data_IF_979579534165
#
_entry.id   IF_979579534165
#
_cell.length_a   1.000
_cell.length_b   1.000
_cell.length_c   1.000
_cell.angle_alpha   90.00
_cell.angle_beta   90.00
_cell.angle_gamma   90.00
#
_symmetry.space_group_name_H-M   'P 1'
#
loop_
_entity.id
_entity.type
_entity.pdbx_description
1 polymer ?
#
# COMPACT_ATOMS: atom_id res chain seq x y z
N UNK A 1 5.41 -13.20 11.31
CA UNK A 1 4.76 -13.01 9.57
C UNK A 1 6.00 -12.04 9.46
N UNK A 2 7.12 -11.71 8.59
CA UNK A 2 7.94 -11.15 8.09
C UNK A 2 7.03 -10.10 7.24
N UNK A 3 7.00 -8.59 8.06
CA UNK A 3 6.33 -7.58 7.43
C UNK A 3 7.12 -6.47 6.35
N UNK A 4 8.44 -6.98 6.27
CA UNK A 4 9.04 -6.57 5.49
C UNK A 4 8.70 -7.36 3.89
N UNK A 5 8.84 -8.24 3.93
CA UNK A 5 8.44 -8.89 2.63
C UNK A 5 6.48 -8.66 2.14
N UNK A 6 6.22 -8.40 3.12
CA UNK A 6 4.43 -7.65 3.28
C UNK A 6 4.92 -6.20 2.80
N UNK A 7 5.40 -5.47 2.77
CA UNK A 7 5.43 -4.40 2.17
C UNK A 7 6.07 -3.93 1.27
N UNK A 8 4.77 -3.35 0.16
CA UNK A 8 5.00 -3.40 -1.18
C UNK A 8 6.23 -2.41 -1.82
N UNK A 9 7.15 -2.52 -2.80
CA UNK A 9 8.07 -1.35 -2.99
C UNK A 9 7.67 -0.40 -3.02
N UNK A 10 6.16 -0.41 -3.69
CA UNK A 10 6.04 1.44 -4.05
C UNK A 10 5.15 1.90 -2.14
N UNK A 11 5.57 1.41 -1.43
CA UNK A 11 5.38 1.96 0.04
C UNK A 11 4.08 1.92 0.73
N UNK A 12 3.55 0.92 0.41
CA UNK A 12 2.19 0.11 0.94
C UNK A 12 2.23 -0.89 1.47
N UNK A 13 1.71 -0.95 2.55
CA UNK A 13 1.89 -1.98 3.70
C UNK A 13 1.00 -3.13 3.73
N UNK A 14 0.51 -3.94 2.42
CA UNK A 14 0.10 -5.02 1.95
C UNK A 14 -0.54 -5.71 3.43
N UNK A 15 -0.01 -5.94 4.35
CA UNK A 15 -0.09 -6.75 6.06
C UNK A 15 -1.08 -5.83 6.60
N UNK A 16 -1.73 -4.65 6.22
CA UNK A 16 -2.90 -3.99 6.63
C UNK A 16 -3.55 -4.07 5.73
N UNK A 17 -3.53 -4.66 4.99
CA UNK A 17 -4.68 -4.62 3.55
C UNK A 17 -5.70 -4.96 3.97
N UNK A 18 -7.21 -5.17 3.24
CA UNK A 18 -8.06 -5.14 3.63
C UNK A 18 -8.57 -6.67 2.79
N UNK A 19 -7.98 -7.06 1.27
CA UNK A 19 -7.56 -7.76 0.89
C UNK A 19 -6.96 -8.94 1.14
N UNK A 20 -6.00 -8.64 2.22
CA UNK A 20 -4.55 -8.99 2.20
C UNK A 20 -5.43 -10.91 3.30
N UNK A 21 -4.74 -12.51 2.72
CA UNK A 21 -5.68 -13.17 3.53
C UNK A 21 -6.03 -13.70 5.03
N UNK A 22 -5.23 -12.52 5.52
CA UNK A 22 -5.44 -12.99 6.82
C UNK A 22 -6.66 -11.64 7.76
N UNK A 23 -6.33 -10.72 6.92
CA UNK A 23 -7.52 -9.67 7.10
C UNK A 23 -8.55 -9.83 6.36
N UNK A 24 -9.14 -10.44 5.64
CA UNK A 24 -10.32 -10.86 5.06
C UNK A 24 -11.38 -11.09 5.72
N UNK A 25 -12.68 -10.52 5.26
CA UNK A 25 -13.83 -11.28 5.82
C UNK A 25 -14.62 -11.61 4.75
N UNK A 26 -15.64 -12.74 5.33
CA UNK A 26 -16.52 -13.55 4.06
C UNK A 26 -16.89 -12.39 2.98
N UNK A 27 -17.87 -11.50 4.00
CA UNK A 27 -18.33 -9.90 3.37
C UNK A 27 -17.47 -9.35 2.61
N UNK A 28 -16.34 -8.93 2.78
CA UNK A 28 -15.04 -8.31 1.44
C UNK A 28 -14.94 -9.56 0.72
N UNK A 29 -14.59 -10.68 1.25
CA UNK A 29 -14.15 -11.08 0.03
C UNK A 29 -15.58 -11.49 -1.81
N UNK A 30 -16.65 -11.79 -0.45
CA UNK A 30 -17.95 -11.83 -1.50
C UNK A 30 -18.46 -10.73 -2.60
N UNK A 31 -17.35 -9.42 -2.22
CA UNK A 31 -17.60 -7.79 -2.57
C UNK A 31 -16.78 -7.62 -3.69
N UNK A 32 -15.65 -8.32 -3.23
CA UNK A 32 -14.31 -7.86 -4.11
C UNK A 32 -14.32 -8.48 -4.97
N UNK A 33 -15.02 -10.26 -4.79
CA UNK A 33 -15.39 -11.31 -5.60
C UNK A 33 -16.19 -10.69 -7.10
N UNK A 34 -17.14 -10.20 -6.93
CA UNK A 34 -18.19 -9.65 -7.59
C UNK A 34 -17.64 -8.41 -8.29
N UNK A 35 -17.11 -7.52 -7.64
CA UNK A 35 -16.47 -6.16 -8.11
C UNK A 35 -15.19 -6.58 -9.07
N UNK A 36 -14.51 -7.60 -9.20
CA UNK A 36 -13.63 -7.52 -9.96
C UNK A 36 -13.96 -9.12 -11.01
N UNK A 37 -15.24 -9.22 -10.70
CA UNK A 37 -15.49 -10.50 -11.91
C UNK A 37 -14.80 -11.93 -11.63
N UNK A 38 -14.27 -12.17 -10.49
CA UNK A 38 -14.06 -13.33 -10.20
C UNK A 38 -14.21 -14.57 -9.25
N UNK A 39 -13.92 -15.50 -9.20
CA UNK A 39 -14.24 -16.74 -7.95
C UNK A 39 -13.78 -16.12 -6.66
N UNK A 40 -14.56 -16.13 -5.71
CA UNK A 40 -13.83 -16.17 -4.47
C UNK A 40 -12.95 -16.90 -3.91
N UNK A 41 -12.79 -18.26 -4.40
CA UNK A 41 -11.26 -18.60 -4.17
C UNK A 41 -10.17 -17.93 -4.84
N UNK A 42 -9.86 -16.82 -5.55
CA UNK A 42 -8.99 -16.06 -6.38
C UNK A 42 -8.87 -14.46 -5.92
N UNK A 43 -9.59 -14.67 -4.55
CA UNK A 43 -9.70 -13.24 -3.67
C UNK A 43 -8.51 -13.26 -2.45
N UNK A 44 -7.93 -14.26 -2.23
CA UNK A 44 -6.78 -14.63 -1.04
C UNK A 44 -5.48 -14.11 -1.64
N UNK A 45 -5.30 -12.56 -1.55
CA UNK A 45 -3.98 -12.09 -2.19
C UNK A 45 -3.39 -12.50 -0.73
N UNK A 46 -1.98 -12.52 -1.19
CA UNK A 46 -0.22 -13.15 -0.55
C UNK A 46 0.66 -11.78 -0.41
N UNK A 47 -0.15 -10.50 -0.71
CA UNK A 47 1.01 -9.60 -1.00
C UNK A 47 1.67 -9.22 -2.57
N UNK A 48 1.94 -8.16 -2.85
CA UNK A 48 2.46 -7.61 -4.52
C UNK A 48 4.06 -8.71 -4.94
N UNK A 49 4.72 -9.03 -3.64
CA UNK A 49 5.94 -9.39 -3.63
C UNK A 49 5.97 -10.82 -4.25
N UNK A 50 5.18 -11.85 -3.52
CA UNK A 50 4.45 -12.83 -4.12
C UNK A 50 4.13 -13.37 -4.96
N UNK A 51 2.90 -12.67 -5.24
CA UNK A 51 1.77 -12.79 -6.05
C UNK A 51 2.29 -11.91 -7.56
N UNK A 52 3.22 -11.20 -7.71
CA UNK A 52 4.02 -10.36 -8.64
C UNK A 52 3.13 -9.86 -9.31
N UNK A 53 1.62 -8.39 -8.17
CA UNK A 53 1.00 -7.66 -8.75
C UNK A 53 -0.40 -7.34 -7.21
N UNK A 54 -0.87 -6.23 -7.46
CA UNK A 54 -1.80 -6.18 -6.58
C UNK A 54 -3.28 -6.59 -7.11
N UNK A 55 -3.71 -7.59 -5.92
CA UNK A 55 -5.08 -7.89 -6.54
C UNK A 55 -6.17 -6.91 -6.82
N UNK A 56 -5.91 -6.12 -6.45
CA UNK A 56 -7.05 -4.82 -6.66
C UNK A 56 -6.76 -4.07 -8.02
N UNK A 57 -5.34 -3.91 -8.41
CA UNK A 57 -4.73 -4.07 -9.60
C UNK A 57 -5.32 -5.13 -10.85
N UNK A 58 -6.24 -5.40 -11.43
CA UNK A 58 -6.40 -6.68 -12.65
C UNK A 58 -5.96 -6.40 -13.78
N UNK A 59 -4.82 -5.89 -13.64
CA UNK A 59 -3.59 -5.30 -14.80
C UNK A 59 -2.10 -5.56 -14.07
N UNK A 60 -1.54 -5.58 -15.44
CA UNK A 60 -0.02 -5.29 -15.19
C UNK A 60 0.39 -3.95 -13.71
N UNK A 61 0.96 -4.36 -12.96
CA UNK A 61 1.53 -2.73 -11.91
C UNK A 61 2.31 -2.06 -12.68
N UNK A 62 2.51 -0.74 -13.32
CA UNK A 62 3.59 -0.10 -14.09
C UNK A 62 4.97 0.08 -12.75
N UNK A 63 4.15 0.14 -11.29
CA UNK A 63 5.13 1.08 -10.29
C UNK A 63 6.16 -0.32 -10.10
N UNK A 64 5.66 -1.87 -10.05
CA UNK A 64 6.13 -2.84 -9.92
C UNK A 64 7.40 -3.06 -11.17
N UNK A 65 6.58 -3.60 -12.48
CA UNK A 65 7.49 -3.25 -13.43
C UNK A 65 8.77 -2.36 -13.47
N UNK A 66 8.82 -1.05 -13.51
CA UNK A 66 9.58 -0.11 -12.88
C UNK A 66 10.74 -0.48 -11.67
N UNK A 67 9.99 -0.93 -10.47
CA UNK A 67 10.92 -1.33 -9.61
C UNK A 67 12.05 -2.52 -9.77
N UNK A 68 11.14 -3.46 -10.58
CA UNK A 68 11.71 -4.62 -11.06
C UNK A 68 13.05 -4.28 -12.36
N UNK A 69 12.42 -3.25 -13.18
CA UNK A 69 13.29 -2.63 -14.07
C UNK A 69 14.93 -1.90 -13.75
N UNK A 70 14.60 -1.46 -12.46
CA UNK A 70 15.42 -0.29 -12.00
C UNK A 70 16.57 -1.24 -10.86
N UNK A 71 15.99 -2.54 -10.38
CA UNK A 71 16.67 -3.24 -9.79
C UNK A 71 17.02 -2.76 -8.53
N UNK A 72 15.86 -2.12 -7.74
CA UNK A 72 15.70 -1.77 -6.51
C UNK A 72 14.48 -2.67 -5.70
N UNK A 73 14.48 -2.98 -4.51
CA UNK A 73 13.87 -3.04 -3.49
C UNK A 73 12.66 -2.36 -3.18
N UNK A 74 13.34 -1.08 -2.76
CA UNK A 74 12.16 -0.15 -2.84
C UNK A 74 12.05 1.04 -3.14
N UNK A 75 10.99 1.92 -3.77
CA UNK A 75 10.80 3.05 -4.94
C UNK A 75 11.75 4.04 -4.11
N UNK A 76 12.53 4.28 -2.82
CA UNK A 76 13.17 5.31 -2.50
C UNK A 76 14.35 4.87 -2.54
N UNK A 77 15.00 3.99 -2.78
CA UNK A 77 16.72 3.42 -3.47
C UNK A 77 16.26 4.28 -4.78
N UNK A 78 15.21 4.26 -5.73
CA UNK A 78 15.78 4.84 -6.94
C UNK A 78 16.02 6.36 -7.36
N UNK A 79 17.30 6.37 -7.80
CA UNK A 79 18.04 7.73 -8.27
C UNK A 79 16.65 9.17 -8.62
N UNK A 80 15.38 8.53 -9.02
CA UNK A 80 14.67 9.52 -9.60
C UNK A 80 13.03 9.40 -8.09
N UNK A 81 13.44 9.04 -7.34
CA UNK A 81 12.78 9.23 -5.84
C UNK A 81 13.08 10.60 -5.53
N UNK A 82 11.72 11.30 -5.18
CA UNK A 82 10.42 10.83 -5.87
C UNK A 82 9.80 11.40 -7.32
N UNK A 83 9.07 10.05 -7.96
CA UNK A 83 8.78 10.57 -9.54
C UNK A 83 6.97 10.61 -9.45
N UNK A 84 6.91 10.70 -10.51
CA UNK A 84 5.47 11.02 -11.03
C UNK A 84 4.09 9.77 -10.54
N UNK A 85 4.96 8.53 -11.01
CA UNK A 85 4.42 7.54 -10.33
C UNK A 85 4.20 7.16 -9.20
N UNK A 86 4.35 8.12 -8.26
CA UNK A 86 4.02 8.11 -6.83
C UNK A 86 3.32 9.64 -6.00
N UNK A 87 3.50 10.22 -7.25
CA UNK A 87 2.53 11.86 -7.06
C UNK A 87 1.04 11.66 -6.53
N UNK A 88 0.61 12.12 -5.29
CA UNK A 88 -0.21 12.04 -5.01
C UNK A 88 -1.78 12.78 -5.59
N UNK A 89 -2.87 12.31 -5.59
CA UNK A 89 -3.95 12.35 -6.73
C UNK A 89 -5.19 12.47 -5.53
N UNK A 90 -5.61 13.57 -5.88
CA UNK A 90 -7.32 13.84 -4.64
C UNK A 90 -8.51 12.92 -5.18
N UNK A 91 -8.34 12.77 -6.52
CA UNK A 91 -9.30 11.65 -6.97
C UNK A 91 -8.85 10.29 -6.49
N UNK A 92 -9.89 9.84 -6.09
CA UNK A 92 -10.13 8.44 -4.94
C UNK A 92 -9.33 8.21 -3.37
N UNK A 93 -8.96 9.02 -3.49
CA UNK A 93 -8.22 9.26 -1.96
C UNK A 93 -9.06 8.73 -0.92
N UNK A 94 -10.17 8.87 -0.75
CA UNK A 94 -11.11 8.20 -0.20
C UNK A 94 -10.83 6.68 0.42
N UNK A 95 -10.55 6.31 -0.84
CA UNK A 95 -10.58 4.80 -1.64
C UNK A 95 -9.65 4.03 -1.39
N UNK A 96 -8.30 4.87 -2.18
CA UNK A 96 -7.28 3.85 -2.56
C UNK A 96 -6.05 4.86 -2.07
N UNK A 97 -5.17 3.89 -0.89
CA UNK A 97 -4.30 4.32 -0.24
C UNK A 97 -2.41 4.97 -1.19
N UNK A 98 -3.33 5.02 -1.97
CA UNK A 98 -2.42 5.68 -3.25
C UNK A 98 -1.37 7.00 -2.34
N UNK A 99 -1.51 8.00 -1.87
CA UNK A 99 -1.13 9.03 -1.42
C UNK A 99 -0.24 8.59 -0.33
N UNK A 100 -0.27 7.76 0.91
CA UNK A 100 0.35 6.69 1.67
C UNK A 100 1.79 6.43 1.16
N UNK A 101 1.61 6.49 -0.11
CA UNK A 101 3.12 6.23 -0.80
C UNK A 101 4.38 6.61 -0.83
N UNK A 102 4.27 7.66 -0.90
CA UNK A 102 5.24 9.10 -0.84
C UNK A 102 5.73 9.03 0.79
N UNK A 103 5.06 9.42 1.56
CA UNK A 103 5.16 9.83 2.70
C UNK A 103 5.67 8.04 3.60
N UNK A 104 5.26 7.07 3.67
CA UNK A 104 5.73 5.61 4.11
C UNK A 104 7.08 5.67 3.49
N UNK A 105 7.20 5.53 2.18
CA UNK A 105 8.75 5.58 1.84
C UNK A 105 9.72 6.57 2.52
N UNK A 106 9.49 7.69 2.43
CA UNK A 106 10.42 8.96 2.96
C UNK A 106 10.49 8.42 4.80
N UNK A 107 9.27 7.66 5.36
CA UNK A 107 9.41 6.81 6.78
C UNK A 107 10.60 5.72 6.88
N UNK A 108 10.29 4.99 5.40
CA UNK A 108 11.15 3.69 5.45
C UNK A 108 12.60 4.15 5.61
N UNK A 109 12.59 5.14 4.41
CA UNK A 109 14.05 5.82 4.04
C UNK A 109 14.87 6.35 5.19
N UNK A 110 13.88 7.00 6.27
CA UNK A 110 14.48 7.92 7.42
C UNK A 110 14.89 6.69 8.69
N UNK A 111 13.67 5.53 8.82
CA UNK A 111 14.10 4.73 10.09
C UNK A 111 13.97 3.47 9.90
N UNK A 112 14.37 3.08 8.59
CA UNK A 112 14.06 1.82 8.12
C UNK A 112 12.90 1.12 7.94
N UNK A 113 12.59 -0.36 7.40
CA UNK A 113 11.34 -0.93 6.93
C UNK A 113 10.74 -1.09 7.56
N UNK A 114 11.72 -1.95 8.76
CA UNK A 114 11.38 -2.80 9.90
C UNK A 114 10.21 -2.22 10.83
N UNK A 115 11.36 -1.22 11.19
CA UNK A 115 11.07 -0.09 12.44
C UNK A 115 9.52 0.66 12.13
N UNK A 116 9.47 1.29 10.45
CA UNK A 116 8.35 1.39 10.21
C UNK A 116 7.11 0.76 9.94
N UNK A 117 7.32 -0.54 9.78
CA UNK A 117 6.12 -1.23 9.81
C UNK A 117 5.81 -2.28 10.95
N UNK A 118 6.12 -1.74 11.87
CA UNK A 118 6.22 -2.49 13.44
C UNK A 118 5.53 -1.43 14.35
N UNK A 119 6.23 0.20 13.57
CA UNK A 119 5.85 1.48 15.22
C UNK A 119 4.98 2.12 14.04
N UNK A 120 4.81 2.60 13.00
CA UNK A 120 4.31 3.76 12.53
C UNK A 120 3.00 3.30 11.36
N UNK A 121 3.32 2.04 10.26
CA UNK A 121 2.14 2.23 9.51
C UNK A 121 1.15 1.94 9.66
N UNK A 122 0.54 1.38 10.93
CA UNK A 122 -0.89 1.29 11.46
C UNK A 122 -1.15 2.34 11.81
N UNK A 123 -0.77 3.51 12.49
CA UNK A 123 -0.88 4.58 12.83
C UNK A 123 -1.25 5.91 11.43
N UNK A 124 -0.40 5.62 10.53
CA UNK A 124 -0.05 6.57 9.39
C UNK A 124 -1.27 6.13 8.75
N UNK A 125 -1.81 4.76 8.59
CA UNK A 125 -3.16 4.71 7.61
C UNK A 125 -4.29 4.96 8.68
N UNK A 126 -4.41 4.83 10.18
CA UNK A 126 -5.58 5.02 10.68
C UNK A 126 -5.63 6.66 10.37
N UNK A 127 -4.49 7.31 10.51
CA UNK A 127 -4.79 9.16 10.49
C UNK A 127 -4.95 9.37 9.11
N UNK A 128 -4.71 8.69 8.28
CA UNK A 128 -4.86 8.87 6.53
C UNK A 128 -6.66 9.14 6.35
N UNK A 129 -6.85 7.85 6.74
CA UNK A 129 -8.51 7.30 6.28
C UNK A 129 -9.80 8.00 7.65
N UNK A 130 -9.18 7.86 8.94
CA UNK A 130 -10.27 8.36 10.21
C UNK A 130 -9.82 9.78 10.33
N UNK A 131 -8.62 10.33 10.24
CA UNK A 131 -8.34 11.41 11.00
C UNK A 131 -8.56 12.67 9.93
N UNK A 132 -9.12 13.45 11.07
CA UNK A 132 -9.67 15.33 10.67
C UNK A 132 -8.26 15.84 10.39
N UNK A 133 -8.31 16.32 8.64
CA UNK A 133 -7.36 17.21 8.54
C UNK A 133 -7.37 18.50 9.02
N UNK A 134 -6.23 18.95 9.50
CA UNK A 134 -6.22 20.46 10.32
C UNK A 134 -5.12 20.65 9.54
N UNK A 135 -5.17 22.14 9.03
CA UNK A 135 -3.83 23.11 8.27
C UNK A 135 -2.76 23.09 9.43
N UNK A 136 -1.65 22.81 8.87
CA UNK A 136 -0.22 22.73 9.88
C UNK A 136 0.12 21.42 11.06
N UNK A 137 -1.39 20.93 10.89
CA UNK A 137 -0.56 20.03 11.99
C UNK A 137 -0.97 18.70 11.37
N UNK A 138 -1.43 18.53 10.10
CA UNK A 138 -2.15 17.13 9.08
C UNK A 138 -3.38 16.71 9.80
N UNK A 139 -3.13 15.24 9.76
CA UNK A 139 -4.58 14.23 10.12
C UNK A 139 -4.64 14.21 11.34
N UNK A 140 -5.51 14.13 12.53
CA UNK A 140 -4.99 14.41 13.92
C UNK A 140 -7.05 13.43 14.37
N UNK A 141 -6.59 12.43 14.75
CA UNK A 141 -7.59 11.60 15.69
C UNK A 141 -8.13 12.11 16.92
N UNK A 142 -9.53 12.28 16.45
CA UNK A 142 -10.17 13.13 17.70
C UNK A 142 -11.40 12.44 18.29
#
# INVERSE_FOLDING_TARGET
MNKKELTAPCGLDCFNCIVYEKNITDTIRTKVAQSLKIPEAKVDCRGCREQKGCLLHLTSCPTLDCVNAHGVEFCFECGEFPCAKLQPASEGADKYPHNLKVYNLCRMKAIGVEKWAEEEAVDIRRRYFKGKFIPGTGPVIL
#
